data_IF_987216369252
#
_entry.id   IF_987216369252
#
_cell.length_a   1.000
_cell.length_b   1.000
_cell.length_c   1.000
_cell.angle_alpha   90.00
_cell.angle_beta   90.00
_cell.angle_gamma   90.00
#
_symmetry.space_group_name_H-M   'P 1'
#
loop_
_entity.id
_entity.type
_entity.pdbx_description
1 polymer ?
#
# COMPACT_ATOMS: atom_id res chain seq x y z
N UNK A 1 0.67 -14.27 -21.00
CA UNK A 1 0.02 -15.51 -20.81
C UNK A 1 -1.31 -14.12 -20.22
N UNK A 2 -2.16 -13.78 -20.36
CA UNK A 2 -3.39 -13.63 -19.48
C UNK A 2 -3.93 -14.65 -18.50
N UNK A 3 -3.68 -14.74 -17.40
CA UNK A 3 -4.27 -15.71 -16.63
C UNK A 3 -5.47 -15.91 -16.39
N UNK A 4 -6.29 -16.52 -16.11
CA UNK A 4 -8.10 -16.68 -15.76
C UNK A 4 -8.14 -16.11 -14.43
N UNK A 5 -7.39 -16.25 -13.37
CA UNK A 5 -7.38 -15.61 -12.07
C UNK A 5 -7.29 -13.86 -12.20
N UNK A 6 -6.67 -13.21 -13.41
CA UNK A 6 -6.75 -12.02 -13.09
C UNK A 6 -7.94 -11.44 -13.88
N UNK A 7 -8.60 -11.96 -14.66
CA UNK A 7 -10.46 -12.30 -14.79
C UNK A 7 -10.93 -11.98 -13.54
N UNK A 8 -11.34 -12.63 -12.64
CA UNK A 8 -11.60 -13.20 -11.83
C UNK A 8 -11.67 -12.27 -10.58
N UNK A 9 -10.46 -11.70 -10.68
CA UNK A 9 -9.88 -10.71 -9.79
C UNK A 9 -10.33 -9.65 -10.06
N UNK A 10 -10.32 -9.01 -11.31
CA UNK A 10 -10.92 -8.02 -12.02
C UNK A 10 -12.67 -7.84 -12.04
N UNK A 11 -13.36 -8.71 -12.08
CA UNK A 11 -14.84 -9.06 -11.91
C UNK A 11 -15.09 -8.43 -10.25
N UNK A 12 -13.68 -8.94 -9.32
CA UNK A 12 -14.29 -8.79 -7.93
C UNK A 12 -13.51 -7.69 -7.53
N UNK A 13 -12.94 -6.77 -7.92
CA UNK A 13 -11.90 -5.21 -7.72
C UNK A 13 -12.49 -4.91 -6.92
N UNK A 14 -14.10 -4.49 -6.67
CA UNK A 14 -14.69 -3.20 -5.97
C UNK A 14 -14.94 -4.29 -4.57
N UNK A 15 -14.88 -5.68 -4.41
CA UNK A 15 -15.42 -6.33 -3.27
C UNK A 15 -13.68 -6.45 -2.32
N UNK A 16 -12.60 -6.63 -3.24
CA UNK A 16 -11.39 -6.56 -2.95
C UNK A 16 -10.87 -5.19 -2.68
N UNK A 17 -10.68 -4.10 -3.15
CA UNK A 17 -10.22 -2.91 -2.71
C UNK A 17 -11.04 -2.45 -1.47
N UNK A 18 -12.46 -2.79 -1.47
CA UNK A 18 -13.24 -2.35 0.07
C UNK A 18 -12.54 -3.18 0.88
N UNK A 19 -12.58 -4.69 1.04
CA UNK A 19 -12.00 -5.36 2.00
C UNK A 19 -10.70 -5.40 2.23
N UNK A 20 -9.85 -4.77 1.31
CA UNK A 20 -8.51 -4.28 1.82
C UNK A 20 -8.10 -3.21 2.35
N UNK A 21 -9.01 -1.70 1.43
CA UNK A 21 -8.96 -0.61 2.30
C UNK A 21 -9.22 -0.17 3.52
N UNK A 22 -10.46 -1.01 4.20
CA UNK A 22 -11.04 -1.37 5.50
C UNK A 22 -9.73 -1.72 6.39
N UNK A 23 -8.86 -2.94 6.15
CA UNK A 23 -8.02 -3.31 6.75
C UNK A 23 -6.25 -2.20 6.56
N UNK A 24 -6.21 -1.71 5.52
CA UNK A 24 -5.27 -0.52 5.33
C UNK A 24 -5.62 0.18 6.62
N UNK A 25 -7.00 1.14 6.36
CA UNK A 25 -7.30 2.23 7.05
C UNK A 25 -7.60 1.55 8.85
N UNK A 26 -7.44 0.19 9.43
CA UNK A 26 -7.09 -0.13 10.84
C UNK A 26 -5.65 -0.07 11.28
N UNK A 27 -4.72 -0.26 9.98
CA UNK A 27 -3.43 0.13 10.37
C UNK A 27 -2.87 1.58 10.20
N UNK A 28 -3.92 2.27 9.79
CA UNK A 28 -3.59 3.82 9.96
C UNK A 28 -3.62 4.65 11.58
N UNK A 29 -3.33 5.52 11.53
CA UNK A 29 -3.23 5.54 13.22
C UNK A 29 -4.24 6.86 13.24
N UNK A 30 -5.26 6.42 14.41
CA UNK A 30 -6.45 7.41 14.39
C UNK A 30 -6.47 8.54 14.84
N UNK A 31 -5.00 9.60 14.98
CA UNK A 31 -4.62 10.40 15.19
C UNK A 31 -5.01 11.35 13.59
N UNK A 32 -4.75 10.15 12.39
CA UNK A 32 -4.80 10.76 11.14
C UNK A 32 -6.10 10.28 9.97
N UNK A 33 -7.00 9.73 11.15
CA UNK A 33 -8.39 9.91 10.55
C UNK A 33 -9.45 10.50 11.24
N UNK A 34 -9.69 11.45 9.90
CA UNK A 34 -11.07 12.24 10.26
C UNK A 34 -11.87 11.79 11.25
N UNK A 35 -12.51 12.35 11.54
CA UNK A 35 -13.88 12.35 12.72
C UNK A 35 -14.84 12.35 11.12
N UNK A 36 -15.69 11.25 11.04
CA UNK A 36 -16.86 10.93 10.26
C UNK A 36 -17.51 12.56 9.33
N UNK A 37 -17.32 13.09 8.27
CA UNK A 37 -18.17 13.65 7.45
C UNK A 37 -17.39 13.77 5.97
N UNK A 38 -17.96 13.11 4.97
CA UNK A 38 -18.10 13.77 3.65
C UNK A 38 -16.41 13.23 3.03
N UNK A 39 -16.99 12.66 2.27
CA UNK A 39 -15.75 12.02 1.25
C UNK A 39 -14.95 12.84 -0.12
N UNK A 40 -13.84 13.67 -0.19
CA UNK A 40 -13.24 14.02 -0.84
C UNK A 40 -12.20 14.13 -0.53
N UNK A 41 -11.08 14.35 -1.81
CA UNK A 41 -9.30 15.05 -1.70
C UNK A 41 -9.17 16.01 -0.69
N UNK A 42 -10.09 16.79 -0.12
CA UNK A 42 -10.15 18.04 0.31
C UNK A 42 -10.56 18.01 1.82
N UNK A 43 -11.53 17.17 1.86
CA UNK A 43 -12.37 16.52 3.58
C UNK A 43 -11.84 15.50 4.06
N UNK A 44 -11.35 14.65 3.18
CA UNK A 44 -10.07 13.36 3.76
C UNK A 44 -9.02 12.97 2.53
N UNK A 45 -7.63 13.88 3.13
CA UNK A 45 -7.12 13.01 2.05
C UNK A 45 -6.19 12.16 2.14
N UNK A 46 -5.89 11.81 3.60
CA UNK A 46 -5.90 10.44 4.07
C UNK A 46 -6.25 9.43 3.10
N UNK A 47 -8.01 9.26 3.25
CA UNK A 47 -8.81 8.32 2.94
C UNK A 47 -8.38 8.41 1.09
N UNK A 48 -8.29 9.57 0.85
CA UNK A 48 -7.96 9.64 -0.81
C UNK A 48 -7.05 8.86 -1.05
N UNK A 49 -5.89 9.70 -0.44
CA UNK A 49 -4.16 9.10 -1.30
C UNK A 49 -4.40 7.36 -0.62
N UNK A 50 -4.95 6.56 0.01
CA UNK A 50 -5.07 5.07 0.35
C UNK A 50 -5.78 5.02 -0.81
N UNK A 51 -7.34 5.48 -1.17
CA UNK A 51 -8.62 4.90 -2.19
C UNK A 51 -7.57 4.81 -3.44
N UNK A 52 -6.83 5.79 -3.61
CA UNK A 52 -5.84 6.40 -4.91
C UNK A 52 -5.05 5.24 -5.26
N UNK A 53 -4.09 5.00 -4.11
CA UNK A 53 -3.00 3.94 -3.96
C UNK A 53 -2.90 2.92 -3.95
N UNK A 54 -3.84 2.40 -3.26
CA UNK A 54 -4.15 0.96 -3.48
C UNK A 54 -4.83 0.50 -4.94
N UNK A 55 -5.94 1.29 -5.41
CA UNK A 55 -6.38 0.64 -6.85
C UNK A 55 -5.39 1.00 -7.63
N UNK A 56 -4.39 1.59 -7.60
CA UNK A 56 -3.12 2.12 -8.92
C UNK A 56 -2.48 0.38 -8.63
N UNK A 57 -1.84 -0.12 -7.23
CA UNK A 57 -1.20 -0.95 -6.77
C UNK A 57 -2.01 -2.35 -7.12
N UNK A 58 -3.56 -1.81 -7.32
CA UNK A 58 -3.93 -3.18 -7.72
C UNK A 58 -4.53 -3.08 -9.23
N UNK A 59 -4.69 -2.34 -10.05
CA UNK A 59 -4.38 -2.14 -11.29
C UNK A 59 -3.20 -2.71 -11.55
N UNK A 60 -2.14 -2.47 -11.02
CA UNK A 60 -1.07 -3.24 -11.96
C UNK A 60 -0.79 -4.48 -11.47
N UNK A 61 -1.39 -5.40 -10.68
CA UNK A 61 -1.46 -6.74 -10.25
C UNK A 61 -2.30 -6.98 -10.76
N UNK A 62 -3.19 -6.84 -11.63
CA UNK A 62 -4.08 -7.08 -12.40
C UNK A 62 -3.73 -7.26 -14.12
N UNK A 63 -3.08 -6.08 -14.66
CA UNK A 63 -2.59 -5.82 -16.18
C UNK A 63 -1.33 -5.80 -16.25
N UNK A 64 -0.30 -5.77 -15.15
CA UNK A 64 1.27 -5.39 -15.73
C UNK A 64 0.87 -4.03 -16.30
N UNK A 65 0.52 -3.55 -15.36
CA UNK A 65 0.76 -1.43 -15.83
C UNK A 65 2.30 -1.07 -16.10
N UNK A 66 2.03 0.52 -16.33
CA UNK A 66 3.40 1.09 -16.02
C UNK A 66 4.29 0.43 -14.70
N UNK A 67 5.46 0.11 -14.87
CA UNK A 67 5.70 -0.05 -13.25
C UNK A 67 6.64 1.56 -12.66
N UNK A 68 6.19 2.40 -13.82
CA UNK A 68 6.01 3.94 -12.68
C UNK A 68 5.10 4.47 -12.27
N UNK A 69 4.10 4.11 -12.64
CA UNK A 69 2.72 3.93 -12.29
C UNK A 69 2.50 3.55 -10.44
N UNK A 70 3.13 2.46 -10.29
CA UNK A 70 3.29 1.13 -9.37
C UNK A 70 4.08 2.41 -8.34
N UNK A 71 5.68 2.53 -8.83
CA UNK A 71 6.57 3.16 -8.16
C UNK A 71 6.01 4.52 -7.41
N UNK A 72 4.97 5.43 -8.13
CA UNK A 72 4.30 6.53 -7.31
C UNK A 72 3.52 5.83 -6.85
N UNK A 73 3.02 5.05 -6.29
CA UNK A 73 1.84 4.33 -5.71
C UNK A 73 2.41 4.23 -4.42
N UNK A 74 3.47 3.66 -4.37
CA UNK A 74 4.38 2.90 -3.62
C UNK A 74 4.74 3.48 -2.97
N UNK A 75 5.25 4.84 -3.30
CA UNK A 75 6.12 5.75 -2.54
C UNK A 75 5.48 6.89 -1.68
N UNK A 76 4.23 7.10 -2.43
CA UNK A 76 3.18 7.99 -1.65
C UNK A 76 2.56 7.16 -0.53
N UNK A 77 2.20 5.95 -0.77
CA UNK A 77 1.99 5.28 0.27
C UNK A 77 2.46 4.57 1.34
N UNK A 78 4.09 4.75 1.24
CA UNK A 78 4.71 4.55 1.94
C UNK A 78 5.07 5.47 2.61
N UNK A 79 5.43 6.68 2.12
CA UNK A 79 5.62 8.22 2.56
C UNK A 79 4.41 8.31 3.99
N UNK A 80 3.36 8.10 3.64
CA UNK A 80 2.65 8.51 4.97
C UNK A 80 2.61 7.53 5.90
N UNK A 81 3.25 6.24 5.82
CA UNK A 81 3.62 4.96 7.19
C UNK A 81 4.75 5.41 7.47
N UNK A 82 5.50 6.11 6.62
CA UNK A 82 7.46 6.46 7.23
C UNK A 82 7.34 7.60 8.21
N UNK A 83 6.23 8.21 8.16
CA UNK A 83 6.13 9.20 9.25
C UNK A 83 5.98 8.96 10.77
N UNK A 84 5.04 7.59 10.63
CA UNK A 84 4.35 7.19 11.91
C UNK A 84 5.51 6.32 12.67
N UNK A 85 6.66 5.89 12.01
CA UNK A 85 7.88 5.83 12.87
C UNK A 85 7.52 4.31 13.56
N UNK A 86 7.10 3.36 12.76
CA UNK A 86 7.07 2.04 13.12
C UNK A 86 7.92 1.32 12.38
N UNK A 87 7.94 -0.38 12.96
CA UNK A 87 8.93 -0.97 11.56
C UNK A 87 8.09 -1.08 10.74
N UNK A 88 9.43 -1.56 9.78
CA UNK A 88 8.73 -2.20 8.06
C UNK A 88 7.57 -2.82 8.12
N UNK A 89 7.81 -4.17 9.39
CA UNK A 89 6.44 -5.24 8.94
C UNK A 89 5.58 -4.61 9.36
N UNK A 90 5.29 -3.62 10.36
CA UNK A 90 4.08 -3.03 10.81
C UNK A 90 3.74 -1.75 9.70
N UNK A 91 4.51 -1.02 9.23
CA UNK A 91 3.93 -0.16 7.66
C UNK A 91 3.59 -0.70 6.86
N UNK A 92 4.49 -2.03 6.44
CA UNK A 92 4.07 -2.56 4.89
C UNK A 92 3.34 -3.67 5.24
N UNK A 93 2.47 -3.93 6.63
CA UNK A 93 1.49 -5.14 6.72
C UNK A 93 0.44 -5.23 5.85
N UNK A 94 0.10 -4.13 5.45
CA UNK A 94 -1.24 -3.70 4.41
C UNK A 94 -1.29 -4.53 3.39
N UNK A 95 0.44 -5.37 2.90
CA UNK A 95 0.39 -5.35 1.22
C UNK A 95 0.08 -7.21 1.57
N UNK A 96 0.56 -7.20 2.40
CA UNK A 96 0.33 -8.97 2.95
C UNK A 96 -1.36 -9.23 2.84
N UNK A 97 -1.83 -8.19 3.45
CA UNK A 97 -3.37 -8.35 3.71
C UNK A 97 -4.21 -8.47 2.48
N UNK A 98 -3.59 -7.48 1.17
CA UNK A 98 -4.16 -8.13 -0.16
C UNK A 98 -3.90 -9.40 -0.67
N UNK A 99 -2.86 -10.09 -0.08
CA UNK A 99 -2.92 -11.99 -0.45
C UNK A 99 -3.75 -12.03 0.11
N UNK A 100 -4.10 -12.30 1.68
CA UNK A 100 -4.99 -12.88 2.38
C UNK A 100 -6.47 -12.68 1.45
N UNK A 101 -6.73 -11.30 1.27
CA UNK A 101 -8.21 -11.21 0.80
C UNK A 101 -8.55 -11.78 -0.12
N UNK A 102 -7.21 -11.91 -1.03
CA UNK A 102 -7.74 -12.58 -2.36
C UNK A 102 -7.70 -14.26 -1.92
N UNK A 103 -6.85 -14.76 -0.94
CA UNK A 103 -6.91 -16.43 -1.07
C UNK A 103 -8.57 -16.67 -0.31
N UNK A 104 -8.47 -15.62 0.42
CA UNK A 104 -10.41 -15.58 1.11
C UNK A 104 -11.39 -15.63 0.43
N UNK A 105 -11.20 -14.60 -1.13
CA UNK A 105 -12.07 -14.87 -1.77
C UNK A 105 -12.52 -15.61 -2.74
N UNK A 106 -11.26 -16.56 -2.90
CA UNK A 106 -11.26 -17.72 -3.48
C UNK A 106 -11.49 -19.14 -3.35
N UNK A 107 -11.22 -19.15 -1.76
CA UNK A 107 -11.59 -20.28 -1.01
C UNK A 107 -13.48 -19.90 -0.55
N UNK A 108 -14.14 -18.97 -0.07
CA UNK A 108 -15.20 -18.55 -0.07
C UNK A 108 -16.26 -19.22 -1.29
N UNK A 109 -15.45 -19.69 -2.67
CA UNK A 109 -15.97 -21.17 -3.10
C UNK A 109 -17.33 -20.78 -3.70
N UNK A 110 -17.78 -19.88 -4.31
CA UNK A 110 -18.41 -19.86 -5.38
C UNK A 110 -17.72 -19.87 -6.95
N UNK A 111 -15.82 -19.10 -6.70
CA UNK A 111 -15.52 -19.33 -7.64
C UNK A 111 -14.22 -20.61 -7.89
N UNK A 112 -14.33 -21.05 -8.60
CA UNK A 112 -12.87 -21.79 -8.77
C UNK A 112 -12.07 -21.60 -9.60
N UNK A 113 -10.96 -21.50 -8.91
CA UNK A 113 -9.54 -21.15 -9.22
C UNK A 113 -9.15 -22.04 -10.21
N UNK A 114 -9.07 -21.63 -11.69
CA UNK A 114 -8.96 -22.27 -12.97
C UNK A 114 -7.94 -23.15 -12.78
N UNK A 115 -6.63 -22.71 -11.82
CA UNK A 115 -5.06 -23.58 -11.90
C UNK A 115 -4.34 -22.93 -10.77
N UNK A 116 -3.38 -23.72 -9.84
CA UNK A 116 -2.59 -23.80 -8.59
C UNK A 116 -1.59 -22.54 -8.93
N UNK A 117 -1.19 -22.92 -10.69
CA UNK A 117 0.19 -21.84 -11.11
C UNK A 117 -0.47 -20.79 -11.02
N UNK A 118 -1.68 -20.45 -11.72
CA UNK A 118 -2.26 -18.92 -11.62
C UNK A 118 -2.15 -18.21 -10.23
N UNK A 119 -2.42 -19.00 -9.54
CA UNK A 119 -2.48 -18.28 -7.92
C UNK A 119 -1.45 -17.89 -7.74
N UNK A 120 -0.06 -18.78 -8.08
CA UNK A 120 1.26 -18.49 -7.73
C UNK A 120 1.83 -17.11 -8.64
N UNK A 121 1.70 -16.78 -9.80
CA UNK A 121 2.09 -16.29 -10.35
C UNK A 121 1.35 -14.68 -10.10
N UNK A 122 -0.17 -14.65 -9.01
CA UNK A 122 -0.21 -13.84 -8.34
C UNK A 122 0.49 -13.56 -7.08
N UNK A 123 1.01 -14.25 -6.03
CA UNK A 123 1.58 -14.24 -4.89
C UNK A 123 2.39 -13.29 -5.28
N UNK A 124 3.35 -14.38 -6.39
CA UNK A 124 5.00 -13.77 -6.85
C UNK A 124 5.15 -12.38 -7.35
N UNK A 125 3.62 -11.70 -7.85
CA UNK A 125 3.59 -10.29 -8.21
C UNK A 125 2.86 -9.38 -6.87
N UNK A 126 2.86 -9.95 -6.29
CA UNK A 126 2.35 -9.50 -4.69
C UNK A 126 3.65 -9.06 -4.11
N UNK A 127 4.65 -10.36 -3.96
CA UNK A 127 5.98 -10.36 -3.18
C UNK A 127 7.29 -9.10 -4.13
N UNK A 128 6.74 -9.12 -5.31
CA UNK A 128 7.57 -7.73 -6.07
C UNK A 128 6.99 -6.66 -5.40
N UNK A 129 5.82 -6.40 -4.99
CA UNK A 129 5.23 -4.96 -4.89
C UNK A 129 5.82 -4.46 -3.08
N UNK A 130 5.69 -6.06 -2.71
CA UNK A 130 5.98 -6.20 -1.18
C UNK A 130 7.97 -5.63 -1.27
N UNK A 131 8.15 -5.73 -1.97
CA UNK A 131 9.99 -5.94 -1.84
C UNK A 131 10.38 -4.44 -2.68
N UNK A 132 9.41 -4.18 -3.55
CA UNK A 132 9.78 -2.53 -3.94
C UNK A 132 8.83 -1.52 -3.01
N UNK A 133 8.04 -1.86 -2.34
CA UNK A 133 7.53 -0.76 -0.86
C UNK A 133 8.52 -1.12 0.01
N UNK A 134 8.80 -2.18 0.58
CA UNK A 134 10.24 -1.90 1.29
C UNK A 134 11.61 -0.93 1.09
N UNK A 135 11.64 -0.89 -0.68
CA UNK A 135 12.45 -0.13 -0.72
C UNK A 135 12.28 1.22 -0.42
N UNK A 136 11.05 2.03 -0.73
CA UNK A 136 10.32 3.18 -0.84
C UNK A 136 10.40 3.39 0.96
N UNK A 137 10.02 2.49 1.57
CA UNK A 137 9.71 2.76 3.07
C UNK A 137 11.13 3.05 3.66
N UNK A 138 12.37 2.60 3.35
CA UNK A 138 13.51 2.73 3.43
C UNK A 138 14.00 4.15 3.43
N UNK A 139 13.99 4.32 2.03
CA UNK A 139 14.04 5.63 1.34
C UNK A 139 13.73 6.69 2.16
N UNK A 140 12.26 6.70 2.39
CA UNK A 140 11.49 7.70 3.30
C UNK A 140 12.21 7.56 4.59
N UNK A 141 12.45 6.67 5.51
CA UNK A 141 12.86 6.76 6.72
C UNK A 141 14.12 7.24 7.15
N UNK A 142 14.96 6.90 5.84
CA UNK A 142 16.23 7.76 5.78
C UNK A 142 16.40 9.22 5.46
N UNK A 143 15.60 10.07 4.87
CA UNK A 143 15.12 11.05 4.49
C UNK A 143 14.71 11.83 5.87
N UNK A 144 14.16 11.01 6.43
CA UNK A 144 13.15 11.73 7.71
C UNK A 144 14.37 11.77 8.78
N UNK A 145 15.08 10.59 8.73
CA UNK A 145 16.32 10.58 9.70
C UNK A 145 17.51 11.82 9.15
N UNK A 146 17.92 11.80 8.42
CA UNK A 146 18.89 13.23 7.30
C UNK A 146 18.33 14.52 8.06
N UNK A 147 16.78 14.81 7.61
CA UNK A 147 16.20 16.10 8.03
C UNK A 147 16.25 16.06 9.59
N UNK A 148 16.17 15.06 10.60
CA UNK A 148 16.29 15.25 11.74
C UNK A 148 17.72 15.94 12.43
N UNK A 149 18.84 15.27 11.74
CA UNK A 149 20.30 15.14 12.34
C UNK A 149 20.33 16.82 11.61
N UNK A 150 20.02 17.12 10.33
CA UNK A 150 20.55 18.07 9.90
C UNK A 150 19.81 19.65 10.60
N UNK A 151 18.63 18.99 11.23
CA UNK A 151 17.90 20.03 11.86
C UNK A 151 18.69 20.74 13.45
N UNK A 152 19.10 19.18 14.01
CA UNK A 152 19.92 19.21 15.62
C UNK A 152 21.39 20.11 14.81
N UNK A 153 21.94 19.87 14.03
CA UNK A 153 23.27 20.52 13.49
C UNK A 153 22.82 22.04 13.49
N UNK A 154 21.47 22.62 12.85
CA UNK A 154 21.71 23.76 12.61
C UNK A 154 20.98 24.30 14.09
N UNK A 155 20.41 23.62 15.28
CA UNK A 155 19.98 24.32 16.14
C UNK A 155 21.65 24.67 17.12
N UNK A 156 21.97 23.32 17.39
CA UNK A 156 23.45 23.38 18.19
C UNK A 156 24.61 24.35 17.30
N UNK A 157 24.34 24.72 15.81
CA UNK A 157 25.68 25.58 15.35
C UNK A 157 25.19 27.00 15.58
N UNK A 158 24.29 27.23 16.16
CA UNK A 158 24.13 28.56 16.27
C UNK A 158 24.55 28.94 18.03
N UNK A 159 24.58 28.44 18.31
CA UNK A 159 25.07 28.20 19.85
C UNK A 159 26.42 28.77 20.13
N UNK A 160 27.33 28.57 19.40
CA UNK A 160 28.26 28.65 19.19
C UNK A 160 29.56 29.73 18.71
N UNK A 161 28.76 31.12 18.23
CA UNK A 161 28.76 31.97 17.34
C UNK A 161 28.68 33.69 18.43
#
# INVERSE_FOLDING_TARGET
MEFPIYKVLQENEQHILAKWQSNVFSQAPHELLPGNTSKGQFTDPISYSIEKNTAAIFKWLIKAADDNDLAEALEEICRLSAVQNSKPSEALGFIWALKHVIHQLLASGKIICPNADDLMDVDARIDKIVGQAFDFYCACRAQIYELRVNEIKRMYGRDAG
#
